data_IF_686294339549
#
_entry.id   IF_686294339549
#
_cell.length_a   1.000
_cell.length_b   1.000
_cell.length_c   1.000
_cell.angle_alpha   90.00
_cell.angle_beta   90.00
_cell.angle_gamma   90.00
#
_symmetry.space_group_name_H-M   'P 1'
#
loop_
_entity.id
_entity.type
_entity.pdbx_description
1 polymer ?
#
# COMPACT_ATOMS: atom_id res chain seq x y z
N UNK A 1 13.08 8.12 10.53
CA UNK A 1 12.90 7.05 10.27
C UNK A 1 12.88 6.46 8.76
N UNK A 2 13.26 5.22 8.76
CA UNK A 2 13.31 4.84 7.29
C UNK A 2 12.03 4.52 6.33
N UNK A 3 11.23 4.99 5.54
CA UNK A 3 10.06 4.69 4.96
C UNK A 3 10.02 4.47 3.83
N UNK A 4 9.32 3.52 3.57
CA UNK A 4 8.54 3.24 2.08
C UNK A 4 6.83 3.47 1.67
N UNK A 5 6.96 3.44 0.68
CA UNK A 5 5.80 3.32 0.17
C UNK A 5 5.03 1.97 -0.11
N UNK A 6 3.74 0.95 0.47
CA UNK A 6 3.70 -0.27 0.16
C UNK A 6 2.36 0.10 -1.20
N UNK A 7 2.28 -0.31 -2.09
CA UNK A 7 1.49 -0.59 -3.19
C UNK A 7 0.90 -1.56 -3.69
N UNK A 8 -0.13 -2.27 -2.81
CA UNK A 8 -0.37 -3.55 -2.31
C UNK A 8 -1.80 -3.90 -3.66
N UNK A 9 -1.18 -5.03 -4.38
CA UNK A 9 -2.00 -5.68 -4.80
C UNK A 9 -3.18 -4.83 -6.44
N UNK A 10 -2.55 -3.77 -6.98
CA UNK A 10 -2.95 -3.24 -8.03
C UNK A 10 -2.55 -3.55 -9.55
N UNK A 11 -3.37 -4.83 -9.28
CA UNK A 11 -3.12 -6.25 -10.20
C UNK A 11 -4.46 -6.34 -11.74
N UNK A 12 -4.10 -6.86 -12.53
CA UNK A 12 -5.42 -6.87 -13.33
C UNK A 12 -6.97 -7.41 -12.82
N UNK A 13 -6.32 -8.43 -12.25
CA UNK A 13 -7.81 -9.41 -11.69
C UNK A 13 -7.99 -8.47 -10.10
N UNK A 14 -7.48 -8.30 -9.71
CA UNK A 14 -8.01 -6.83 -8.38
C UNK A 14 -8.72 -5.63 -8.75
N UNK A 15 -7.65 -4.71 -9.53
CA UNK A 15 -8.29 -3.52 -10.26
C UNK A 15 -9.71 -3.65 -11.20
N UNK A 16 -9.62 -4.65 -11.82
CA UNK A 16 -10.79 -4.77 -13.05
C UNK A 16 -12.01 -4.16 -12.41
N UNK A 17 -12.36 -5.23 -11.07
CA UNK A 17 -13.76 -4.73 -11.10
C UNK A 17 -14.05 -3.89 -10.33
N UNK A 18 -13.25 -3.21 -9.72
CA UNK A 18 -13.13 -1.83 -8.84
C UNK A 18 -14.24 -0.90 -9.85
N UNK A 19 -15.43 -0.76 -8.74
CA UNK A 19 -16.03 0.76 -9.09
C UNK A 19 -15.19 2.25 -8.73
N UNK A 20 -15.11 3.14 -9.76
CA UNK A 20 -13.98 4.32 -9.73
C UNK A 20 -12.85 4.20 -9.61
N UNK A 21 -12.56 2.98 -10.36
CA UNK A 21 -11.00 2.67 -10.55
C UNK A 21 -10.23 3.91 -11.02
N UNK A 22 -10.83 4.76 -11.80
CA UNK A 22 -9.90 5.87 -12.66
C UNK A 22 -9.62 7.20 -11.69
N UNK A 23 -9.95 7.07 -10.41
CA UNK A 23 -10.33 7.94 -9.26
C UNK A 23 -9.01 7.31 -8.50
N UNK A 24 -9.09 6.39 -8.00
CA UNK A 24 -8.78 5.35 -6.90
C UNK A 24 -7.27 5.72 -7.59
N UNK A 25 -6.97 5.04 -9.19
CA UNK A 25 -5.74 5.28 -10.00
C UNK A 25 -4.50 6.12 -9.49
N UNK A 26 -5.86 7.41 -9.72
CA UNK A 26 -5.08 8.50 -9.70
C UNK A 26 -4.43 8.97 -8.60
N UNK A 27 -4.99 8.81 -7.31
CA UNK A 27 -5.13 8.92 -6.26
C UNK A 27 -3.52 8.34 -5.84
N UNK A 28 -3.64 6.85 -6.16
CA UNK A 28 -2.71 6.15 -5.92
C UNK A 28 -0.95 7.05 -6.87
N UNK A 29 -1.15 6.85 -7.57
CA UNK A 29 0.05 7.95 -8.68
C UNK A 29 0.21 8.78 -8.06
N UNK A 30 -0.59 9.64 -7.51
CA UNK A 30 0.08 10.90 -6.65
C UNK A 30 0.84 10.67 -5.35
N UNK A 31 0.29 9.50 -4.97
CA UNK A 31 1.30 9.15 -3.72
C UNK A 31 2.69 8.37 -4.34
N UNK A 32 2.61 7.65 -5.23
CA UNK A 32 3.53 6.99 -5.78
C UNK A 32 5.06 8.20 -6.20
N UNK A 33 3.66 9.65 -7.09
CA UNK A 33 4.86 10.00 -7.53
C UNK A 33 5.64 11.10 -6.57
N UNK A 34 5.07 11.15 -5.62
CA UNK A 34 5.48 12.28 -4.05
C UNK A 34 6.55 11.63 -3.60
N UNK A 35 6.14 9.99 -3.26
CA UNK A 35 8.04 9.26 -2.99
C UNK A 35 9.25 9.13 -3.77
N UNK A 36 8.57 9.08 -5.01
CA UNK A 36 9.91 9.65 -6.07
C UNK A 36 10.49 10.64 -6.01
N UNK A 37 9.43 12.06 -6.11
CA UNK A 37 9.79 13.16 -5.80
C UNK A 37 10.69 13.27 -4.45
N UNK A 38 10.79 12.68 -3.22
CA UNK A 38 11.46 12.51 -2.25
C UNK A 38 12.60 11.65 -2.12
N UNK A 39 12.83 11.22 -3.18
CA UNK A 39 13.58 10.26 -3.24
C UNK A 39 13.67 8.89 -2.27
N UNK A 40 12.16 8.45 -1.89
CA UNK A 40 11.78 7.32 -1.18
C UNK A 40 11.45 6.13 -1.35
N UNK A 41 11.75 5.09 -1.25
CA UNK A 41 11.68 4.10 -1.77
C UNK A 41 9.67 3.57 -2.14
N UNK A 42 9.23 3.27 -3.43
CA UNK A 42 8.15 2.86 -3.89
C UNK A 42 8.54 1.28 -3.55
N UNK A 43 7.30 0.06 -3.17
CA UNK A 43 7.81 -0.95 -3.21
C UNK A 43 6.29 -1.51 -3.89
N UNK A 44 6.48 -2.27 -5.01
CA UNK A 44 4.99 -2.84 -5.48
C UNK A 44 4.58 -4.04 -5.17
N UNK A 45 3.54 -4.78 -4.41
CA UNK A 45 3.54 -6.13 -3.79
C UNK A 45 2.84 -6.69 -4.73
N UNK A 46 2.94 -8.34 -5.44
CA UNK A 46 2.08 -8.86 -6.20
C UNK A 46 1.48 -9.92 -5.67
N UNK A 47 0.16 -10.04 -5.40
CA UNK A 47 -0.70 -11.38 -5.28
C UNK A 47 -0.83 -12.32 -6.18
N UNK A 48 0.11 -13.39 -6.03
CA UNK A 48 0.02 -14.83 -6.99
C UNK A 48 -0.99 -14.77 -7.55
N UNK A 49 -1.41 -15.11 -8.31
CA UNK A 49 -2.70 -15.53 -8.90
C UNK A 49 -3.97 -14.33 -9.44
N UNK A 50 -3.10 -13.13 -8.94
CA UNK A 50 -3.84 -12.12 -9.16
C UNK A 50 -3.91 -11.15 -10.63
N UNK A 51 -2.93 -11.80 -11.66
CA UNK A 51 -2.71 -10.57 -12.65
C UNK A 51 -1.35 -10.33 -12.32
N UNK A 52 -0.94 -9.31 -13.89
CA UNK A 52 -0.31 -8.52 -13.54
C UNK A 52 -0.68 -7.06 -12.92
N UNK A 53 0.64 -6.20 -12.52
CA UNK A 53 0.39 -4.86 -11.75
C UNK A 53 -0.16 -4.33 -13.21
N UNK A 54 -1.13 -3.07 -12.56
CA UNK A 54 -1.93 -2.16 -13.56
C UNK A 54 -0.97 -1.24 -14.32
N UNK A 55 -1.08 -1.60 -15.98
CA UNK A 55 -0.05 -0.40 -16.64
C UNK A 55 -0.38 0.74 -16.31
N UNK A 56 -1.56 1.52 -15.45
CA UNK A 56 -1.46 2.82 -14.96
C UNK A 56 -1.02 3.27 -13.76
N UNK A 57 -0.52 2.05 -13.45
CA UNK A 57 0.99 2.86 -12.47
C UNK A 57 2.10 3.21 -12.78
N UNK A 58 2.42 4.21 -11.59
CA UNK A 58 3.30 5.57 -12.13
C UNK A 58 4.68 4.72 -11.53
N UNK A 59 4.89 3.57 -12.27
CA UNK A 59 5.99 2.73 -11.75
C UNK A 59 7.47 3.42 -12.63
N UNK A 60 8.28 3.22 -11.91
CA UNK A 60 9.75 3.22 -12.92
C UNK A 60 10.50 2.27 -12.58
N UNK A 61 11.77 2.15 -13.52
CA UNK A 61 11.88 0.90 -13.64
C UNK A 61 12.93 0.34 -12.14
N UNK A 62 13.52 1.14 -11.41
CA UNK A 62 14.45 1.05 -10.42
C UNK A 62 13.73 0.38 -9.26
N UNK A 63 12.11 1.13 -9.37
CA UNK A 63 11.50 0.33 -8.02
C UNK A 63 11.03 -0.65 -7.88
N UNK A 64 10.72 -1.16 -6.37
CA UNK A 64 11.55 -2.62 -6.07
C UNK A 64 9.40 -3.41 -6.73
N UNK A 65 9.67 -4.77 -6.99
CA UNK A 65 8.49 -5.33 -6.90
C UNK A 65 9.17 -6.93 -6.58
N UNK A 66 8.10 -7.00 -5.03
CA UNK A 66 7.71 -8.46 -4.90
C UNK A 66 6.47 -8.62 -4.73
N UNK A 67 6.53 -10.28 -5.02
CA UNK A 67 5.63 -11.45 -4.79
C UNK A 67 5.38 -11.54 -3.62
N UNK A 68 4.17 -11.79 -3.46
CA UNK A 68 3.60 -12.72 -1.94
C UNK A 68 2.07 -13.96 -2.17
N UNK A 69 1.81 -14.83 -1.18
CA UNK A 69 0.98 -15.89 -1.98
C UNK A 69 0.07 -15.86 -0.48
N UNK A 70 0.21 -14.93 0.50
CA UNK A 70 -0.81 -14.66 1.45
C UNK A 70 -0.94 -13.16 1.66
N UNK A 71 -2.20 -12.86 2.07
CA UNK A 71 -2.11 -11.84 2.00
C UNK A 71 -1.72 -10.95 3.24
N UNK A 72 -0.82 -11.02 4.19
CA UNK A 72 0.09 -10.11 4.81
C UNK A 72 1.21 -10.40 3.84
N UNK A 73 1.97 -8.98 3.35
CA UNK A 73 3.21 -9.04 2.68
C UNK A 73 4.46 -9.82 3.68
N UNK A 74 4.09 -9.46 4.75
CA UNK A 74 5.20 -9.89 5.63
C UNK A 74 5.55 -11.76 6.00
N UNK A 75 5.15 -12.08 5.04
CA UNK A 75 4.86 -13.67 4.90
C UNK A 75 5.69 -13.71 3.99
N UNK A 76 6.11 -12.31 3.09
CA UNK A 76 6.53 -12.97 1.75
C UNK A 76 8.11 -12.86 1.96
N UNK A 77 9.63 -13.89 1.45
CA UNK A 77 10.82 -13.88 1.93
C UNK A 77 10.98 -12.65 1.30
N UNK A 78 10.65 -12.46 -0.23
CA UNK A 78 11.36 -11.18 -1.12
C UNK A 78 10.90 -10.37 -0.34
N UNK A 79 9.79 -9.54 -0.03
CA UNK A 79 9.42 -8.80 0.65
C UNK A 79 10.53 -8.15 1.91
N UNK A 80 10.45 -9.21 2.77
CA UNK A 80 11.08 -8.92 3.94
C UNK A 80 12.84 -9.34 3.46
N UNK A 81 13.37 -9.20 2.13
CA UNK A 81 14.67 -9.02 1.96
C UNK A 81 14.66 -7.83 2.02
N UNK A 82 14.20 -6.74 1.03
CA UNK A 82 13.89 -5.81 1.03
C UNK A 82 13.36 -4.69 2.18
N UNK A 83 13.08 -4.97 2.58
CA UNK A 83 12.93 -4.63 4.12
C UNK A 83 13.97 -4.67 4.38
N UNK A 84 14.62 -5.41 5.15
CA UNK A 84 15.93 -5.71 5.77
C UNK A 84 17.44 -5.02 5.49
N UNK A 85 16.96 -4.88 3.46
CA UNK A 85 17.99 -4.26 2.84
C UNK A 85 18.15 -3.15 3.00
N UNK A 86 17.22 -2.39 2.84
CA UNK A 86 17.00 -0.88 3.16
C UNK A 86 16.60 -0.27 4.39
N UNK A 87 16.86 -1.21 5.10
CA UNK A 87 15.95 -1.15 6.58
C UNK A 87 15.60 -0.36 7.35
N UNK A 88 13.96 -0.72 6.87
CA UNK A 88 12.84 -0.05 6.77
C UNK A 88 12.74 -0.21 8.13
N UNK A 89 11.52 0.84 8.91
CA UNK A 89 11.07 0.80 9.88
C UNK A 89 10.04 1.53 10.03
N UNK A 90 9.08 1.91 8.81
CA UNK A 90 7.69 2.93 8.74
C UNK A 90 7.44 2.59 7.22
N UNK A 91 6.07 2.63 7.50
CA UNK A 91 5.47 2.05 6.54
C UNK A 91 4.06 2.84 5.80
N UNK A 92 3.92 3.32 4.49
CA UNK A 92 2.74 4.10 4.17
C UNK A 92 2.30 2.51 3.11
N UNK A 93 0.56 2.93 3.60
CA UNK A 93 0.13 2.09 2.67
C UNK A 93 -0.62 2.32 2.15
N UNK A 94 -1.12 1.97 0.63
CA UNK A 94 -1.95 1.80 -0.16
C UNK A 94 -2.49 0.79 -0.96
N UNK A 95 -3.77 0.91 -1.50
CA UNK A 95 -3.70 -0.56 -2.57
C UNK A 95 -4.86 -1.06 -2.58
N UNK A 96 -5.05 -2.58 -2.46
CA UNK A 96 -6.04 -3.41 -2.28
C UNK A 96 -6.05 -4.67 -2.02
N UNK A 97 -6.93 -5.41 -0.82
CA UNK A 97 -8.09 -4.85 -0.64
C UNK A 97 -8.56 -4.34 0.75
N UNK A 98 -9.11 -3.43 1.24
CA UNK A 98 -9.47 -2.98 2.84
C UNK A 98 -9.34 -4.10 3.53
N UNK A 99 -10.34 -5.05 3.15
CA UNK A 99 -10.68 -6.10 4.49
C UNK A 99 -9.77 -7.30 3.94
N UNK A 100 -8.73 -7.16 3.29
CA UNK A 100 -7.93 -8.58 2.76
C UNK A 100 -6.31 -7.92 3.35
N UNK A 101 -5.73 -7.81 1.64
CA UNK A 101 -4.17 -7.34 2.07
C UNK A 101 -3.87 -6.75 2.57
N UNK A 102 -4.67 -5.44 3.00
CA UNK A 102 -4.73 -4.24 3.42
C UNK A 102 -4.32 -4.34 4.51
N UNK A 103 -5.45 -4.63 5.04
CA UNK A 103 -5.57 -4.99 6.70
C UNK A 103 -4.47 -5.65 7.28
N UNK A 104 -4.15 -6.91 6.49
CA UNK A 104 -3.66 -8.10 7.10
C UNK A 104 -2.01 -7.38 7.33
N UNK A 105 -1.49 -6.68 6.04
CA UNK A 105 -0.13 -6.34 5.85
C UNK A 105 -0.33 -5.16 6.88
N UNK A 106 -0.98 -4.14 7.24
CA UNK A 106 -1.35 -2.92 7.95
C UNK A 106 -0.90 -4.21 9.84
N UNK A 107 -1.56 -5.17 10.22
CA UNK A 107 -1.35 -5.85 10.92
C UNK A 107 -0.22 -6.59 11.52
N UNK A 108 0.57 -7.01 10.35
CA UNK A 108 1.52 -7.86 10.25
C UNK A 108 2.84 -7.04 10.38
N UNK A 109 2.91 -5.45 10.17
CA UNK A 109 3.77 -4.98 10.44
C UNK A 109 3.68 -4.36 11.75
N UNK A 110 2.12 -3.76 12.65
CA UNK A 110 2.39 -3.74 14.00
C UNK A 110 3.17 -4.76 14.82
N UNK A 111 3.17 -6.23 14.36
CA UNK A 111 3.52 -7.02 15.29
C UNK A 111 5.24 -7.04 15.03
N UNK A 112 5.95 -6.41 13.56
CA UNK A 112 7.11 -6.32 13.82
C UNK A 112 7.33 -5.31 14.62
N UNK A 113 6.67 -4.59 14.81
CA UNK A 113 7.34 -3.23 15.79
C UNK A 113 7.35 -1.91 14.52
N UNK A 114 6.69 -2.00 13.22
CA UNK A 114 7.37 -1.01 12.48
C UNK A 114 6.10 -0.01 13.06
N UNK A 115 6.30 1.48 12.53
CA UNK A 115 5.06 2.49 12.66
C UNK A 115 4.68 2.02 10.95
N UNK A 116 2.97 2.42 10.84
CA UNK A 116 2.50 2.09 9.77
C UNK A 116 1.55 3.45 9.62
N UNK A 117 1.36 3.69 8.57
CA UNK A 117 0.09 4.93 7.73
C UNK A 117 -0.38 4.37 6.92
N UNK A 118 -1.59 4.57 6.93
CA UNK A 118 -2.33 4.17 6.06
C UNK A 118 -3.57 5.39 5.46
N UNK A 119 -3.15 5.70 4.28
CA UNK A 119 -3.98 5.95 3.36
C UNK A 119 -5.24 5.91 3.02
N UNK A 120 -5.98 7.03 3.70
CA UNK A 120 -8.02 6.79 3.62
C UNK A 120 -8.30 6.61 2.75
N UNK A 121 -7.94 7.38 1.51
CA UNK A 121 -8.75 7.09 -0.09
C UNK A 121 -7.42 7.00 -0.63
N UNK A 122 -6.72 6.13 -0.23
CA UNK A 122 -6.17 5.41 -1.58
C UNK A 122 -5.87 3.68 -1.45
N UNK A 123 -6.71 3.26 -0.20
CA UNK A 123 -7.29 2.30 -0.71
C UNK A 123 -8.39 1.50 -1.08
N UNK A 124 -9.24 0.90 -1.31
CA UNK A 124 -10.51 0.44 -1.81
C UNK A 124 -10.91 -1.40 -1.52
N UNK A 125 -12.64 -1.51 -1.51
CA UNK A 125 -12.74 -2.93 -1.45
C UNK A 125 -14.01 -2.81 -2.51
N UNK A 126 -14.02 -3.81 -3.52
CA UNK A 126 -15.59 -4.09 -4.60
C UNK A 126 -16.59 -3.78 -3.43
N UNK A 127 -16.53 -3.92 -1.92
CA UNK A 127 -18.11 -3.93 -1.00
C UNK A 127 -17.43 -2.45 -0.21
N UNK A 128 -17.72 -1.23 -0.97
CA UNK A 128 -17.44 0.27 -0.77
C UNK A 128 -17.36 0.50 0.93
N UNK A 129 -18.48 0.00 1.88
CA UNK A 129 -18.66 0.86 3.09
C UNK A 129 -17.16 0.07 3.90
N UNK A 130 -16.28 -0.99 3.57
CA UNK A 130 -15.19 -1.88 4.21
C UNK A 130 -14.11 -0.70 3.90
N UNK A 131 -14.26 0.09 2.96
CA UNK A 131 -12.83 1.19 3.27
C UNK A 131 -12.75 2.33 4.56
N UNK A 132 -14.03 2.25 5.01
CA UNK A 132 -14.17 3.36 6.09
C UNK A 132 -14.22 2.82 6.96
N UNK A 133 -14.90 1.11 7.14
CA UNK A 133 -14.72 0.14 8.37
C UNK A 133 -13.27 0.22 9.03
N UNK A 134 -12.46 -0.28 7.86
CA UNK A 134 -11.23 -0.67 8.09
C UNK A 134 -10.41 0.62 8.28
N UNK A 135 -10.83 1.85 8.14
CA UNK A 135 -10.02 3.04 8.35
C UNK A 135 -10.14 2.95 9.97
N UNK A 136 -11.21 3.01 10.61
CA UNK A 136 -11.59 2.68 11.63
C UNK A 136 -11.22 2.13 12.97
N UNK A 137 -11.14 0.25 12.28
CA UNK A 137 -10.47 -0.80 13.18
C UNK A 137 -9.01 -0.38 13.06
N UNK A 138 -8.12 -0.43 11.89
CA UNK A 138 -7.03 0.02 12.00
C UNK A 138 -6.52 0.95 12.74
N UNK A 139 -6.94 2.15 12.87
CA UNK A 139 -6.34 3.75 13.37
C UNK A 139 -7.26 3.09 15.14
N UNK A 140 -7.82 2.03 15.43
CA UNK A 140 -7.81 1.55 17.04
C UNK A 140 -6.89 1.06 17.32
N UNK A 141 -6.33 0.38 16.66
CA UNK A 141 -5.03 -0.81 17.15
C UNK A 141 -3.62 -0.12 16.79
N UNK A 142 -3.37 1.29 16.51
CA UNK A 142 -2.12 1.37 16.45
C UNK A 142 -2.09 2.06 14.84
N UNK A 143 -2.99 1.93 13.86
CA UNK A 143 -2.50 2.41 12.71
C UNK A 143 -2.62 3.88 12.40
N UNK A 144 -2.00 4.76 12.31
CA UNK A 144 -2.13 6.76 11.62
C UNK A 144 -2.95 6.35 10.39
N UNK A 145 -3.97 6.86 10.17
CA UNK A 145 -4.27 7.22 9.57
C UNK A 145 -4.95 8.63 8.86
N UNK A 146 -4.80 9.13 7.06
CA UNK A 146 -4.59 9.87 6.97
C UNK A 146 -4.72 10.52 5.14
N UNK A 147 -5.64 11.55 4.76
CA UNK A 147 -5.94 11.56 3.54
C UNK A 147 -4.57 11.51 2.67
N UNK A 148 -4.68 11.57 0.99
CA UNK A 148 -3.16 11.50 0.29
C UNK A 148 -3.19 13.10 -0.06
N UNK A 149 -4.18 13.65 0.13
CA UNK A 149 -4.18 15.48 0.04
C UNK A 149 -3.26 16.00 0.89
N UNK A 150 -3.50 15.32 2.59
CA UNK A 150 -3.31 15.99 3.84
C UNK A 150 -1.43 15.57 4.16
N UNK A 151 -1.66 14.28 3.78
CA UNK A 151 0.36 13.20 3.65
C UNK A 151 0.65 14.14 2.69
N UNK A 152 0.80 14.63 1.53
CA UNK A 152 1.12 15.24 0.43
C UNK A 152 1.29 17.08 1.31
N UNK A 153 0.69 17.47 1.27
CA UNK A 153 0.15 18.61 2.12
C UNK A 153 1.44 18.95 3.30
N UNK A 154 1.32 17.96 4.06
CA UNK A 154 2.07 18.30 6.12
C UNK A 154 3.52 18.15 5.32
N UNK A 155 3.86 17.21 4.30
CA UNK A 155 5.31 16.94 4.32
C UNK A 155 6.49 17.62 3.24
N UNK A 156 5.48 19.09 3.02
CA UNK A 156 6.49 20.06 2.45
C UNK A 156 7.38 20.31 2.97
#
# INVERSE_FOLDING_TARGET
LRKALLVIDIQSKTIGPLYGKEKFLRRINRMIDFFHEKNLPVIFIEQEGCGELSNSLSRLSDDFVVDKKEGNAFTSPNFNKVVNDLKLDSFVVVGLMSNACIQKTCKGALEQGYSVTLVEDAHDSVIKPLKNIWNKRLKKIGVYTITSSMYINNDK
#
